data_IF_460993026977
#
_entry.id   IF_460993026977
#
_cell.length_a   1.000
_cell.length_b   1.000
_cell.length_c   1.000
_cell.angle_alpha   90.00
_cell.angle_beta   90.00
_cell.angle_gamma   90.00
#
_symmetry.space_group_name_H-M   'P 1'
#
loop_
_entity.id
_entity.type
_entity.pdbx_description
1 polymer ?
#
# COMPACT_ATOMS: atom_id res chain seq x y z
N UNK A 1 9.99 -19.58 15.89
CA UNK A 1 10.03 -19.53 14.55
C UNK A 1 8.04 -19.42 14.57
N UNK A 2 7.60 -18.22 13.49
CA UNK A 2 6.22 -18.17 13.32
C UNK A 2 6.45 -17.28 12.06
N UNK A 3 5.74 -17.64 10.76
CA UNK A 3 5.67 -17.37 9.69
C UNK A 3 4.34 -17.43 9.62
N UNK A 4 3.77 -16.22 8.74
CA UNK A 4 2.49 -15.65 8.54
C UNK A 4 2.57 -14.97 7.01
N UNK A 5 1.73 -15.42 5.79
CA UNK A 5 1.48 -15.36 4.58
C UNK A 5 0.01 -14.89 4.44
N UNK A 6 -0.15 -13.94 3.84
CA UNK A 6 -1.09 -13.34 3.27
C UNK A 6 -0.71 -12.89 1.70
N UNK A 7 -1.91 -12.77 0.55
CA UNK A 7 -1.66 -12.65 -0.33
C UNK A 7 -3.37 -12.10 -0.78
N UNK A 8 -3.53 -11.32 -1.37
CA UNK A 8 -4.92 -10.65 -1.88
C UNK A 8 -4.66 -10.23 -3.68
N UNK A 9 -5.69 -10.58 -4.76
CA UNK A 9 -5.68 -10.07 -6.05
C UNK A 9 -7.25 -9.63 -5.81
N UNK A 10 -7.20 -8.33 -6.57
CA UNK A 10 -8.88 -8.05 -7.14
C UNK A 10 -8.35 -7.23 -8.65
N UNK A 11 -9.84 -7.84 -9.26
CA UNK A 11 -9.80 -7.23 -10.71
C UNK A 11 -11.04 -6.57 -10.39
N UNK A 12 -10.93 -5.21 -10.97
CA UNK A 12 -11.74 -3.88 -10.64
C UNK A 12 -12.24 -3.60 -12.29
N UNK A 13 -13.07 -4.37 -12.91
CA UNK A 13 -13.26 -3.47 -13.93
C UNK A 13 -14.49 -2.33 -13.91
N UNK A 14 -13.99 -1.29 -13.40
CA UNK A 14 -14.77 -0.21 -13.27
C UNK A 14 -15.26 0.95 -14.35
N UNK A 15 -15.92 0.19 -15.12
CA UNK A 15 -16.45 0.94 -16.23
C UNK A 15 -17.78 2.13 -16.45
N UNK A 16 -18.16 3.00 -16.88
CA UNK A 16 -18.89 3.86 -16.93
C UNK A 16 -19.53 3.92 -17.38
N UNK A 17 -21.24 3.27 -16.86
CA UNK A 17 -22.41 2.31 -17.81
C UNK A 17 -23.57 3.51 -17.74
N UNK A 18 -23.17 4.57 -17.38
CA UNK A 18 -24.08 6.33 -18.07
C UNK A 18 -24.28 6.56 -19.44
N UNK A 19 -25.37 7.09 -19.54
CA UNK A 19 -25.69 7.45 -20.99
C UNK A 19 -24.70 8.67 -21.21
N UNK A 20 -24.65 9.06 -22.61
CA UNK A 20 -23.65 9.52 -23.61
C UNK A 20 -24.51 11.18 -23.35
N UNK A 21 -23.62 11.76 -23.08
CA UNK A 21 -23.91 13.53 -22.90
C UNK A 21 -24.15 14.29 -23.68
N UNK A 22 -23.38 13.71 -24.61
CA UNK A 22 -22.83 14.61 -26.00
C UNK A 22 -22.88 13.33 -26.96
N UNK A 23 -22.95 13.82 -28.22
CA UNK A 23 -22.60 12.51 -29.90
C UNK A 23 -20.53 12.40 -29.36
N UNK A 24 -20.11 13.27 -28.72
CA UNK A 24 -18.47 13.92 -28.58
C UNK A 24 -18.11 13.00 -27.49
N UNK A 25 -19.15 12.37 -26.69
CA UNK A 25 -18.71 11.77 -25.28
C UNK A 25 -18.31 10.49 -25.39
N UNK A 26 -17.00 10.06 -25.21
CA UNK A 26 -16.41 8.79 -25.79
C UNK A 26 -15.90 8.18 -24.25
N UNK A 27 -16.62 8.46 -22.59
CA UNK A 27 -16.50 7.84 -21.44
C UNK A 27 -16.88 6.94 -21.37
N UNK A 28 -18.43 6.38 -22.02
CA UNK A 28 -19.55 5.19 -21.95
C UNK A 28 -18.44 3.87 -22.53
N UNK A 29 -18.34 3.36 -21.71
CA UNK A 29 -18.06 2.03 -21.58
C UNK A 29 -16.53 2.08 -21.23
N UNK A 30 -15.85 2.59 -20.85
CA UNK A 30 -14.71 2.71 -20.49
C UNK A 30 -14.49 2.98 -19.10
N UNK A 31 -13.41 2.73 -18.75
CA UNK A 31 -12.67 2.26 -17.17
C UNK A 31 -12.58 3.71 -16.63
N UNK A 32 -12.69 3.82 -15.37
CA UNK A 32 -12.91 4.62 -14.35
C UNK A 32 -11.59 5.51 -14.32
N UNK A 33 -11.33 6.64 -14.31
CA UNK A 33 -10.00 7.69 -14.26
C UNK A 33 -9.38 6.86 -13.14
N UNK A 34 -8.02 6.67 -12.54
CA UNK A 34 -6.89 6.18 -11.79
C UNK A 34 -7.82 5.27 -10.54
N UNK A 35 -8.68 4.47 -11.47
CA UNK A 35 -8.72 3.34 -10.84
C UNK A 35 -8.26 2.10 -11.28
N UNK A 36 -7.15 1.24 -10.66
CA UNK A 36 -6.51 -0.31 -11.86
C UNK A 36 -7.16 -1.06 -12.16
N UNK A 37 -7.06 -1.48 -13.42
CA UNK A 37 -7.95 -2.77 -13.24
C UNK A 37 -7.67 -4.45 -12.63
N UNK A 38 -6.21 -4.31 -12.49
CA UNK A 38 -5.70 -5.29 -11.39
C UNK A 38 -5.17 -5.03 -10.55
N UNK A 39 -4.93 -5.09 -9.09
CA UNK A 39 -4.15 -4.65 -7.83
C UNK A 39 -3.98 -6.23 -7.39
N UNK A 40 -2.41 -6.44 -6.58
CA UNK A 40 -2.31 -7.84 -5.38
C UNK A 40 -1.09 -7.15 -4.71
N UNK A 41 -1.67 -8.05 -3.60
CA UNK A 41 -0.54 -7.42 -2.14
C UNK A 41 -0.40 -8.74 -2.05
N UNK A 42 1.06 -8.74 -1.46
CA UNK A 42 1.43 -10.12 -1.03
C UNK A 42 2.58 -9.18 0.65
N UNK A 43 1.67 -10.16 1.75
CA UNK A 43 2.13 -9.59 3.11
C UNK A 43 3.09 -10.83 3.65
N UNK A 44 4.21 -11.00 4.25
CA UNK A 44 5.25 -12.09 5.11
C UNK A 44 5.37 -10.95 6.10
N UNK A 45 5.16 -12.40 7.45
CA UNK A 45 5.71 -11.91 8.80
C UNK A 45 6.11 -13.05 9.43
N UNK A 46 7.33 -12.96 9.65
CA UNK A 46 8.62 -14.05 10.40
C UNK A 46 8.45 -13.35 11.85
N UNK A 47 8.10 -13.76 12.82
CA UNK A 47 8.05 -13.92 14.19
C UNK A 47 9.09 -14.50 14.89
N UNK A 48 9.77 -14.11 16.18
CA UNK A 48 10.82 -14.74 16.36
C UNK A 48 10.74 -14.46 17.86
N UNK A 49 10.74 -14.94 19.11
CA UNK A 49 10.86 -14.56 19.96
C UNK A 49 9.76 -12.78 20.17
N UNK A 50 10.69 -11.94 20.34
CA UNK A 50 10.09 -10.36 20.57
C UNK A 50 10.50 -9.23 19.38
N UNK A 51 10.90 -10.12 18.19
CA UNK A 51 11.56 -9.62 16.73
C UNK A 51 10.16 -10.04 15.90
N UNK A 52 9.41 -9.08 15.12
CA UNK A 52 8.74 -9.48 13.95
C UNK A 52 9.21 -8.36 12.72
N UNK A 53 9.20 -8.87 11.59
CA UNK A 53 9.63 -8.92 10.47
C UNK A 53 8.69 -8.71 9.74
N UNK A 54 7.91 -7.57 8.61
CA UNK A 54 6.93 -8.00 7.70
C UNK A 54 7.47 -7.13 6.99
N UNK A 55 7.33 -7.76 5.65
CA UNK A 55 7.38 -7.67 4.07
C UNK A 55 6.14 -7.40 3.69
N UNK A 56 6.02 -5.88 2.93
CA UNK A 56 4.85 -6.05 2.52
C UNK A 56 4.96 -5.53 0.78
N UNK A 57 4.35 -6.08 -0.36
CA UNK A 57 4.61 -5.91 -1.55
C UNK A 57 3.33 -5.90 -2.51
N UNK A 58 3.28 -4.84 -2.94
CA UNK A 58 1.94 -4.57 -4.06
C UNK A 58 2.01 -3.96 -5.09
N UNK A 59 1.33 -4.38 -5.76
CA UNK A 59 0.64 -4.06 -7.56
C UNK A 59 -0.21 -3.42 -7.62
N UNK A 60 -0.25 -2.27 -9.23
CA UNK A 60 -1.02 -2.07 -9.56
C UNK A 60 -1.09 -1.81 -10.90
N UNK A 61 -1.93 -1.91 -11.86
CA UNK A 61 -1.60 -1.91 -13.27
C UNK A 61 -1.92 -0.82 -13.25
N UNK A 62 -2.11 -0.14 -14.91
CA UNK A 62 -1.77 0.80 -15.33
C UNK A 62 -3.24 1.35 -15.08
N UNK A 63 -3.52 2.66 -14.74
CA UNK A 63 -4.64 3.47 -15.18
C UNK A 63 -4.99 4.43 -15.70
N UNK A 64 -6.00 5.08 -15.91
CA UNK A 64 -6.10 5.82 -17.46
C UNK A 64 -6.33 7.84 -16.19
N UNK A 65 -6.04 8.39 -16.75
CA UNK A 65 -5.61 9.32 -16.19
C UNK A 65 -7.15 10.18 -16.96
N UNK A 66 -7.82 10.37 -17.65
CA UNK A 66 -8.75 10.54 -18.72
C UNK A 66 -10.24 9.59 -18.78
N UNK A 67 -10.69 10.07 -19.12
CA UNK A 67 -12.28 9.25 -19.34
C UNK A 67 -12.42 8.52 -20.15
N UNK A 68 -11.95 9.04 -21.48
CA UNK A 68 -11.61 8.20 -22.69
C UNK A 68 -10.52 7.08 -22.69
N UNK A 69 -10.13 7.10 -21.50
CA UNK A 69 -8.92 6.03 -21.60
C UNK A 69 -7.74 5.76 -22.43
N UNK A 70 -7.60 7.16 -23.40
CA UNK A 70 -6.40 7.42 -23.76
C UNK A 70 -5.07 7.25 -23.34
N UNK A 71 -4.09 6.47 -24.35
CA UNK A 71 -2.67 5.90 -23.85
C UNK A 71 -1.98 6.70 -24.37
N UNK A 72 -1.73 8.21 -24.46
CA UNK A 72 -1.06 9.13 -24.67
C UNK A 72 -0.08 8.99 -23.22
N UNK A 73 1.18 9.94 -23.17
CA UNK A 73 1.96 10.29 -22.08
C UNK A 73 0.97 10.78 -20.83
N UNK A 74 0.50 11.54 -21.30
CA UNK A 74 -0.89 12.32 -19.91
C UNK A 74 -1.87 11.30 -19.96
N UNK A 75 -2.34 10.47 -21.10
CA UNK A 75 -3.83 9.85 -20.73
C UNK A 75 -4.17 8.55 -19.55
N UNK A 76 -2.26 8.28 -19.39
CA UNK A 76 -2.55 6.76 -18.53
C UNK A 76 -1.16 7.08 -17.58
N UNK A 77 -1.21 6.34 -16.65
CA UNK A 77 -0.18 6.14 -15.92
C UNK A 77 0.29 4.86 -15.29
N UNK A 78 2.12 4.55 -15.74
CA UNK A 78 2.50 3.08 -15.95
C UNK A 78 1.84 2.23 -15.04
N UNK A 79 2.12 0.78 -14.80
CA UNK A 79 1.85 0.41 -13.78
C UNK A 79 2.58 0.37 -13.16
N UNK A 80 2.66 -0.29 -11.67
CA UNK A 80 3.97 0.11 -10.69
C UNK A 80 3.73 -0.69 -9.27
N UNK A 81 4.88 -1.61 -8.69
CA UNK A 81 5.11 -2.32 -7.35
C UNK A 81 5.33 -1.52 -6.04
N UNK A 82 5.26 -1.74 -5.28
CA UNK A 82 5.67 -1.03 -4.24
C UNK A 82 6.44 -2.50 -2.89
N UNK A 83 8.07 -2.04 -2.70
CA UNK A 83 8.08 -3.05 -1.55
C UNK A 83 8.47 -1.95 -0.15
N UNK A 84 8.13 -2.78 0.91
CA UNK A 84 8.32 -2.05 2.46
C UNK A 84 8.76 -3.16 3.08
N UNK A 85 9.28 -2.67 3.78
CA UNK A 85 9.64 -3.57 4.91
C UNK A 85 9.60 -3.42 6.21
N UNK A 86 9.15 -3.78 7.55
CA UNK A 86 9.19 -3.47 9.21
C UNK A 86 10.04 -4.04 9.62
N UNK A 87 10.94 -3.82 10.60
CA UNK A 87 11.57 -4.17 11.75
C UNK A 87 10.58 -3.62 13.10
N UNK A 88 10.04 -4.52 13.88
CA UNK A 88 9.77 -4.57 14.89
C UNK A 88 10.35 -5.60 16.05
N UNK A 89 10.77 -4.27 17.14
CA UNK A 89 11.19 -5.30 18.59
C UNK A 89 10.46 -5.01 20.25
N UNK A 90 10.22 -5.74 20.41
CA UNK A 90 9.11 -5.76 21.41
C UNK A 90 9.98 -5.95 22.64
N UNK A 91 10.15 -4.61 23.92
CA UNK A 91 10.99 -5.31 25.39
C UNK A 91 9.52 -5.04 26.43
N UNK A 92 9.42 -5.85 27.15
CA UNK A 92 8.52 -6.23 28.41
C UNK A 92 9.62 -5.77 29.52
N UNK A 93 9.40 -4.39 30.14
CA UNK A 93 10.13 -3.96 31.53
C UNK A 93 9.03 -4.40 32.63
N UNK A 94 9.64 -4.04 33.93
CA UNK A 94 9.01 -4.02 35.06
C UNK A 94 7.24 -3.46 34.80
N UNK A 95 7.55 -2.07 34.23
CA UNK A 95 6.90 -0.79 34.43
C UNK A 95 5.84 -0.59 33.19
N UNK A 96 6.80 -1.33 31.98
CA UNK A 96 5.71 -0.78 31.05
C UNK A 96 6.51 -1.97 30.22
N UNK A 97 5.78 -2.09 28.68
CA UNK A 97 5.78 -2.68 27.33
C UNK A 97 5.93 -2.09 26.25
N UNK A 98 7.66 -1.53 26.15
CA UNK A 98 8.22 -1.05 24.88
C UNK A 98 8.16 -1.59 23.67
N UNK A 99 8.25 -0.48 22.72
CA UNK A 99 7.99 -1.52 21.31
C UNK A 99 8.38 -0.45 20.39
N UNK A 100 9.58 -0.77 19.75
CA UNK A 100 10.50 -0.01 18.64
C UNK A 100 9.93 -0.57 17.49
N UNK A 101 9.73 0.32 16.50
CA UNK A 101 9.42 0.11 15.00
C UNK A 101 10.11 0.65 13.98
N UNK A 102 10.87 -0.05 13.03
CA UNK A 102 11.40 1.05 11.77
C UNK A 102 10.81 0.42 10.73
N UNK A 103 10.32 1.40 9.73
CA UNK A 103 9.77 0.89 8.69
C UNK A 103 10.43 1.72 7.66
N UNK A 104 10.93 0.88 6.45
CA UNK A 104 11.68 1.11 5.20
C UNK A 104 10.87 1.47 4.29
N UNK A 105 10.08 2.44 3.33
CA UNK A 105 9.19 2.80 2.37
C UNK A 105 9.67 2.69 0.95
N UNK A 106 9.17 2.06 0.08
CA UNK A 106 9.70 1.77 -1.50
C UNK A 106 10.78 1.37 -1.32
N UNK A 107 10.97 -0.12 -0.79
CA UNK A 107 12.65 -0.25 -0.82
C UNK A 107 13.24 -0.46 -1.64
N UNK A 108 12.72 -0.71 -3.06
CA UNK A 108 13.52 -0.75 -4.56
C UNK A 108 13.51 0.60 -5.09
N UNK A 109 13.15 1.69 -4.46
CA UNK A 109 13.51 3.44 -5.04
C UNK A 109 12.34 3.25 -6.03
N UNK A 110 11.52 2.57 -6.53
CA UNK A 110 11.14 2.80 -7.52
C UNK A 110 10.18 4.16 -8.11
N UNK A 111 10.02 4.45 -8.90
CA UNK A 111 9.93 5.98 -9.66
C UNK A 111 8.34 5.39 -9.93
N UNK A 112 7.30 6.37 -9.23
CA UNK A 112 6.23 5.60 -9.35
C UNK A 112 4.95 7.08 -9.85
N UNK A 113 3.84 7.06 -10.25
CA UNK A 113 3.14 8.25 -10.56
C UNK A 113 1.55 7.71 -10.28
N UNK A 114 1.00 7.62 -8.52
CA UNK A 114 -0.28 7.81 -8.11
C UNK A 114 -1.63 8.95 -8.67
N UNK A 115 -0.59 10.17 -9.06
CA UNK A 115 -1.57 11.08 -9.35
C UNK A 115 -1.13 11.69 -10.67
N UNK A 116 -1.09 12.27 -11.81
CA UNK A 116 -0.45 12.74 -12.78
C UNK A 116 0.06 13.79 -12.39
N UNK A 117 1.62 14.04 -12.97
CA UNK A 117 2.58 15.21 -12.70
C UNK A 117 2.25 15.72 -11.27
N UNK A 118 2.15 14.61 -10.64
CA UNK A 118 3.01 14.99 -8.81
C UNK A 118 3.77 13.88 -8.45
N UNK A 119 5.16 14.60 -8.27
CA UNK A 119 5.92 13.12 -8.03
C UNK A 119 5.72 12.62 -6.67
N UNK A 120 5.88 11.23 -6.69
CA UNK A 120 5.87 10.46 -5.42
C UNK A 120 7.19 10.03 -4.59
N UNK A 121 7.16 10.06 -2.92
CA UNK A 121 8.51 9.93 -2.30
C UNK A 121 9.02 8.67 -2.75
N UNK A 122 10.46 8.61 -3.10
CA UNK A 122 11.08 7.93 -3.12
C UNK A 122 11.04 7.02 -1.78
N UNK A 123 12.54 6.51 -1.54
CA UNK A 123 12.86 5.19 -0.36
C UNK A 123 12.96 6.38 0.51
N UNK A 124 11.58 5.96 1.79
CA UNK A 124 11.56 6.87 2.96
C UNK A 124 11.60 5.78 4.33
N UNK A 125 11.51 6.51 5.39
CA UNK A 125 11.74 5.75 6.54
C UNK A 125 10.79 6.02 7.96
N UNK A 126 10.63 5.38 8.07
CA UNK A 126 9.71 5.87 9.76
C UNK A 126 10.11 5.11 10.77
N UNK A 127 10.13 6.27 11.83
CA UNK A 127 10.63 5.05 13.10
C UNK A 127 9.30 5.48 14.05
N UNK A 128 9.05 4.72 14.98
CA UNK A 128 8.13 4.25 15.71
C UNK A 128 8.14 3.89 17.11
N UNK A 129 8.26 4.45 18.47
CA UNK A 129 8.27 3.86 19.56
C UNK A 129 6.97 4.38 20.24
N UNK A 130 6.22 2.91 20.93
CA UNK A 130 5.32 2.49 21.53
C UNK A 130 5.68 2.76 23.04
N UNK A 131 5.32 2.80 24.23
CA UNK A 131 5.29 2.83 25.58
C UNK A 131 3.89 2.54 26.17
N UNK A 132 3.56 1.11 26.85
CA UNK A 132 2.23 0.66 27.19
C UNK A 132 2.77 0.52 28.79
N UNK A 133 2.32 1.29 29.89
CA UNK A 133 2.14 1.31 31.09
C UNK A 133 1.61 0.31 31.28
N UNK A 134 2.36 -0.33 32.75
CA UNK A 134 1.83 -1.73 33.43
C UNK A 134 1.21 -1.30 34.41
N UNK A 135 -0.22 -0.88 34.60
CA UNK A 135 -0.95 -0.37 35.57
C UNK A 135 -1.30 -1.72 36.71
N UNK A 136 -0.58 -1.77 37.88
CA UNK A 136 -0.84 -3.03 38.62
C UNK A 136 -2.10 -3.24 39.02
N UNK A 137 -2.72 -4.45 38.31
CA UNK A 137 -3.24 -5.39 38.86
C UNK A 137 -3.52 -5.25 40.63
N UNK A 138 -4.18 -4.29 41.18
CA UNK A 138 -4.95 -4.87 42.48
C UNK A 138 -5.21 -5.68 42.66
N UNK A 139 -4.46 -6.65 43.56
CA UNK A 139 -4.94 -8.18 44.13
C UNK A 139 -6.33 -7.96 44.85
N UNK A 140 -7.42 -7.88 44.16
CA UNK A 140 -8.74 -8.65 45.48
C UNK A 140 -8.02 -9.58 46.08
#
# INVERSE_FOLDING_TARGET
WKLGMNGTFAWTPSINKGEKRSPADQSVGKQLPYVPKYSATLTGRLTYRSWSLLYKWCYYSERYTMTNNDITLTGHLPPYFMSNVTLEKGFSLRWADLSLKGTVNNLFDEEYLSVLSRPMPGINFEFFIGITPKWGKKKR
#
